data_IF_182293998302
#
_entry.id   IF_182293998302
#
_cell.length_a   1.000
_cell.length_b   1.000
_cell.length_c   1.000
_cell.angle_alpha   90.00
_cell.angle_beta   90.00
_cell.angle_gamma   90.00
#
_symmetry.space_group_name_H-M   'P 1'
#
loop_
_entity.id
_entity.type
_entity.pdbx_description
1 polymer ?
#
# COMPACT_ATOMS: atom_id res chain seq x y z
N UNK A 1 -12.30 2.68 -21.63
CA UNK A 1 -12.97 1.77 -20.99
C UNK A 1 -14.54 1.37 -20.92
N UNK A 2 -15.06 0.58 -22.08
CA UNK A 2 -16.24 -0.22 -22.12
C UNK A 2 -16.39 -0.29 -20.54
N UNK A 3 -18.12 0.19 -21.06
CA UNK A 3 -18.75 0.49 -19.69
C UNK A 3 -19.37 -1.08 -19.55
N UNK A 4 -18.51 -1.98 -19.25
CA UNK A 4 -18.81 -3.28 -18.43
C UNK A 4 -17.77 -3.52 -17.40
N UNK A 5 -19.06 -3.89 -16.61
CA UNK A 5 -18.19 -4.18 -15.26
C UNK A 5 -17.64 -5.39 -15.11
N UNK A 6 -17.03 -5.86 -14.48
CA UNK A 6 -16.14 -6.95 -14.14
C UNK A 6 -17.12 -8.44 -13.87
N UNK A 7 -17.28 -9.52 -14.51
CA UNK A 7 -18.20 -10.45 -14.33
C UNK A 7 -17.63 -11.14 -13.03
N UNK A 8 -18.43 -11.72 -12.16
CA UNK A 8 -17.94 -12.52 -11.47
C UNK A 8 -16.86 -13.83 -11.77
N UNK A 9 -16.66 -14.02 -13.02
CA UNK A 9 -15.83 -15.24 -13.39
C UNK A 9 -14.29 -14.57 -13.15
N UNK A 10 -14.32 -13.39 -13.67
CA UNK A 10 -13.41 -12.11 -13.37
C UNK A 10 -12.87 -12.08 -12.25
N UNK A 11 -13.69 -11.58 -11.29
CA UNK A 11 -13.32 -11.82 -9.77
C UNK A 11 -13.52 -13.63 -8.73
N UNK A 12 -12.16 -14.16 -9.38
CA UNK A 12 -12.18 -14.93 -8.92
C UNK A 12 -12.39 -15.05 -6.39
N UNK A 13 -13.45 -15.66 -6.85
CA UNK A 13 -14.14 -15.62 -5.47
C UNK A 13 -14.03 -16.57 -4.26
N UNK A 14 -13.41 -17.91 -5.21
CA UNK A 14 -13.42 -18.94 -4.35
C UNK A 14 -11.72 -19.01 -3.77
N UNK A 15 -11.35 -18.07 -3.82
CA UNK A 15 -9.69 -17.83 -3.34
C UNK A 15 -9.67 -16.32 -2.33
N UNK A 16 -8.90 -16.38 -0.98
CA UNK A 16 -8.49 -15.16 -0.30
C UNK A 16 -7.51 -13.82 -1.19
N UNK A 17 -8.32 -12.40 -1.24
CA UNK A 17 -7.22 -11.86 -1.72
C UNK A 17 -6.62 -11.25 -0.45
N UNK A 18 -5.65 -10.29 -1.00
CA UNK A 18 -4.52 -10.22 0.26
C UNK A 18 -5.82 -8.18 0.68
N UNK A 19 -6.05 -7.56 -0.60
CA UNK A 19 -6.85 -6.17 -0.63
C UNK A 19 -8.46 -6.63 0.09
N UNK A 20 -8.96 -7.76 0.13
CA UNK A 20 -9.91 -8.00 0.50
C UNK A 20 -9.84 -7.98 2.38
N UNK A 21 -9.04 -9.01 2.51
CA UNK A 21 -8.87 -9.40 3.90
C UNK A 21 -8.28 -8.34 4.47
N UNK A 22 -7.37 -6.97 4.19
CA UNK A 22 -7.19 -6.35 4.49
C UNK A 22 -8.15 -5.02 4.71
N UNK A 23 -8.84 -5.32 4.01
CA UNK A 23 -10.68 -4.27 3.86
C UNK A 23 -11.17 -5.15 5.15
N UNK A 24 -11.48 -6.26 5.23
CA UNK A 24 -12.00 -6.80 6.56
C UNK A 24 -11.13 -6.23 7.55
N UNK A 25 -9.89 -6.21 8.10
CA UNK A 25 -9.19 -6.00 9.25
C UNK A 25 -9.26 -4.54 9.77
N UNK A 26 -9.74 -3.59 8.38
CA UNK A 26 -10.06 -2.39 8.96
C UNK A 26 -11.41 -2.25 9.39
N UNK A 27 -12.50 -3.13 9.42
CA UNK A 27 -14.23 -3.30 9.52
C UNK A 27 -14.64 -3.37 8.20
N UNK A 28 -13.81 -2.99 6.91
CA UNK A 28 -15.14 -2.89 5.98
C UNK A 28 -15.87 -4.31 5.08
N UNK A 29 -16.72 -3.88 4.30
CA UNK A 29 -17.67 -4.83 4.27
C UNK A 29 -17.68 -5.54 2.75
N UNK A 30 -15.82 -5.30 1.88
CA UNK A 30 -16.02 -5.45 0.36
C UNK A 30 -14.56 -6.26 -0.04
N UNK A 31 -15.50 -7.21 0.79
CA UNK A 31 -14.84 -8.77 1.32
C UNK A 31 -15.85 -10.15 1.32
N UNK A 32 -15.45 -11.28 0.50
CA UNK A 32 -16.50 -12.31 0.32
C UNK A 32 -15.84 -13.39 1.48
N UNK A 33 -16.95 -14.54 1.38
CA UNK A 33 -16.81 -15.63 2.74
C UNK A 33 -15.32 -15.86 2.97
N UNK A 34 -15.04 -16.67 1.63
CA UNK A 34 -13.40 -17.22 1.47
C UNK A 34 -12.47 -16.24 2.50
N UNK A 35 -12.41 -14.59 1.76
CA UNK A 35 -11.87 -13.50 2.11
C UNK A 35 -11.88 -13.76 3.95
N UNK A 36 -12.95 -13.66 4.37
CA UNK A 36 -13.03 -13.12 6.15
C UNK A 36 -12.81 -14.85 6.91
N UNK A 37 -13.21 -15.81 6.00
CA UNK A 37 -12.76 -16.80 6.97
C UNK A 37 -11.42 -16.79 7.05
N UNK A 38 -10.39 -16.57 6.07
CA UNK A 38 -8.90 -16.36 5.72
C UNK A 38 -8.43 -15.17 6.54
N UNK A 39 -8.55 -14.68 6.93
CA UNK A 39 -8.72 -13.06 7.84
C UNK A 39 -8.81 -13.43 9.48
N UNK A 40 -9.86 -13.92 9.55
CA UNK A 40 -10.15 -14.37 10.93
C UNK A 40 -9.18 -15.49 11.41
N UNK A 41 -8.38 -16.41 10.75
CA UNK A 41 -8.01 -17.51 10.92
C UNK A 41 -6.32 -16.74 11.19
N UNK A 42 -6.39 -15.62 10.77
CA UNK A 42 -5.16 -14.81 11.42
C UNK A 42 -5.05 -14.45 12.22
N UNK A 43 -6.30 -13.48 12.77
CA UNK A 43 -6.48 -12.85 14.13
C UNK A 43 -6.69 -13.79 15.07
N UNK A 44 -6.81 -14.97 14.66
CA UNK A 44 -6.94 -16.36 15.61
C UNK A 44 -5.72 -16.48 15.89
N UNK A 45 -4.82 -16.51 15.37
CA UNK A 45 -3.39 -16.65 15.11
C UNK A 45 -2.69 -15.70 15.65
N UNK A 46 -2.56 -14.70 15.04
CA UNK A 46 -2.02 -13.55 14.88
C UNK A 46 -2.81 -11.99 15.52
N UNK A 47 -3.56 -11.77 16.41
CA UNK A 47 -4.77 -10.81 17.11
C UNK A 47 -4.16 -9.34 16.48
N UNK A 48 -2.58 -9.01 16.42
CA UNK A 48 -2.09 -7.48 16.71
C UNK A 48 -2.32 -7.19 14.78
N UNK A 49 -2.73 -7.80 13.83
CA UNK A 49 -2.68 -8.01 12.61
C UNK A 49 -4.00 -6.72 12.40
N UNK A 50 -4.67 -6.89 13.04
CA UNK A 50 -5.90 -5.40 12.60
C UNK A 50 -5.69 -4.15 13.62
N UNK A 51 -4.75 -4.31 14.53
CA UNK A 51 -3.77 -3.27 15.52
C UNK A 51 -2.95 -2.66 14.31
N UNK A 52 -2.00 -3.46 13.28
CA UNK A 52 -1.02 -3.16 12.34
C UNK A 52 -1.21 -2.50 10.86
N UNK A 53 -2.71 -3.15 10.33
CA UNK A 53 -3.57 -2.91 9.64
C UNK A 53 -3.89 -1.16 10.00
N UNK A 54 -4.58 -0.56 11.01
CA UNK A 54 -4.91 0.23 11.13
C UNK A 54 -4.03 1.48 11.34
N UNK A 55 -3.15 0.84 11.97
CA UNK A 55 -1.79 1.52 12.04
C UNK A 55 -1.01 2.55 10.74
N UNK A 56 -0.80 1.47 9.84
CA UNK A 56 -0.20 1.38 8.57
C UNK A 56 -1.01 2.41 8.03
N UNK A 57 -2.92 2.23 8.03
CA UNK A 57 -3.88 3.16 7.11
C UNK A 57 -3.40 4.81 8.24
N UNK A 58 -3.65 4.82 9.04
CA UNK A 58 -3.46 5.90 9.70
C UNK A 58 -1.50 7.03 9.60
N UNK A 59 -0.39 6.10 9.16
CA UNK A 59 0.10 6.08 8.74
C UNK A 59 0.36 6.51 7.21
N UNK A 60 -0.32 6.13 6.38
CA UNK A 60 -0.72 6.16 4.95
C UNK A 60 -1.37 8.11 4.79
N UNK A 61 -2.43 8.06 5.69
CA UNK A 61 -3.08 9.63 5.99
C UNK A 61 -2.47 10.53 6.31
N UNK A 62 -0.89 10.11 7.00
CA UNK A 62 -0.10 10.95 7.26
C UNK A 62 1.19 11.73 6.20
N UNK A 63 1.48 10.28 5.66
CA UNK A 63 2.42 10.39 4.28
C UNK A 63 1.56 11.17 3.79
N UNK A 64 0.69 11.02 3.35
CA UNK A 64 -0.17 11.48 1.94
C UNK A 64 -0.46 13.24 2.46
N UNK A 65 -1.15 13.64 3.47
CA UNK A 65 -1.21 14.73 4.12
C UNK A 65 0.51 15.74 3.82
N UNK A 66 1.51 15.19 4.35
CA UNK A 66 2.75 15.01 3.93
C UNK A 66 3.30 15.49 2.91
N UNK A 67 3.30 15.00 2.09
CA UNK A 67 3.26 14.35 0.08
C UNK A 67 2.88 16.04 -0.37
N UNK A 68 1.35 16.50 0.34
CA UNK A 68 0.42 17.34 -0.61
C UNK A 68 1.16 19.17 0.54
N UNK A 69 1.61 18.62 1.51
CA UNK A 69 1.71 20.01 2.28
C UNK A 69 3.35 20.55 1.81
N UNK A 70 3.87 19.18 1.05
CA UNK A 70 5.19 19.52 0.82
C UNK A 70 5.43 20.08 -0.82
N UNK A 71 4.64 20.51 -1.48
CA UNK A 71 4.08 20.44 -2.90
C UNK A 71 4.10 19.54 -3.84
N UNK A 72 3.64 18.42 -3.26
CA UNK A 72 3.51 17.37 -4.60
C UNK A 72 1.66 17.59 -4.84
N UNK A 73 1.67 17.73 -6.14
CA UNK A 73 0.37 17.48 -6.99
C UNK A 73 -0.08 16.61 -7.58
N UNK A 74 0.75 15.38 -7.84
CA UNK A 74 0.51 14.12 -8.35
C UNK A 74 1.12 13.23 -7.96
N UNK A 75 -0.02 11.90 -7.32
CA UNK A 75 0.02 10.86 -7.07
C UNK A 75 0.18 9.80 -7.61
N UNK A 76 0.83 8.58 -7.60
CA UNK A 76 0.56 6.96 -8.06
C UNK A 76 0.49 6.28 -7.54
N UNK A 77 -0.28 5.65 -6.67
CA UNK A 77 -0.98 4.54 -5.51
C UNK A 77 -0.75 3.15 -6.09
N UNK A 78 0.36 2.60 -5.94
CA UNK A 78 0.44 0.97 -6.59
C UNK A 78 0.44 0.05 -5.13
N UNK A 79 -0.92 -0.96 -5.70
CA UNK A 79 -1.64 -1.80 -4.66
C UNK A 79 -2.34 -0.39 -3.93
N UNK A 80 -3.11 -0.09 -4.33
CA UNK A 80 -4.25 0.86 -3.55
C UNK A 80 -5.16 0.16 -2.57
N UNK A 81 -5.55 -1.24 -2.84
CA UNK A 81 -6.57 -1.93 -2.41
C UNK A 81 -7.87 -1.21 -2.59
N UNK A 82 -8.55 -2.18 -1.85
CA UNK A 82 -10.21 -2.10 -1.73
C UNK A 82 -10.53 -0.18 -0.80
N UNK A 83 -10.78 0.55 -1.52
CA UNK A 83 -11.29 2.07 -1.17
C UNK A 83 -11.69 2.25 0.36
N UNK A 84 -11.26 2.38 1.60
CA UNK A 84 -11.71 2.40 2.78
C UNK A 84 -11.65 4.22 2.84
N UNK A 85 -12.08 5.24 3.28
CA UNK A 85 -12.59 6.07 3.43
C UNK A 85 -11.44 6.87 5.06
N UNK A 86 -11.00 7.99 5.18
CA UNK A 86 -10.26 8.73 3.86
C UNK A 86 -9.36 7.99 2.72
N UNK A 87 -9.66 8.15 1.52
CA UNK A 87 -8.61 7.76 0.30
C UNK A 87 -7.85 8.42 -0.15
N UNK A 88 -6.31 7.97 -0.56
CA UNK A 88 -5.40 9.38 -0.66
C UNK A 88 -5.75 10.29 -1.25
N UNK A 89 -6.73 10.49 -2.58
CA UNK A 89 -6.57 11.94 -3.15
C UNK A 89 -7.87 12.44 -2.13
N UNK A 90 -8.42 11.95 -1.16
CA UNK A 90 -9.57 12.67 -0.11
C UNK A 90 -8.52 13.60 0.68
N UNK A 91 -7.99 12.66 1.16
CA UNK A 91 -6.11 13.25 2.20
C UNK A 91 -5.72 14.05 1.47
N UNK A 92 -5.19 14.25 0.40
CA UNK A 92 -4.48 14.93 -0.16
C UNK A 92 -4.74 16.39 -1.02
N UNK A 93 -6.47 16.03 -1.09
CA UNK A 93 -7.36 17.58 -1.70
C UNK A 93 -8.23 17.98 -0.56
N UNK A 94 -8.03 17.37 0.56
CA UNK A 94 -8.02 18.32 2.13
C UNK A 94 -7.20 19.15 2.27
N UNK A 95 -5.69 18.94 1.40
CA UNK A 95 -4.56 19.76 1.74
C UNK A 95 -4.42 21.17 0.36
N UNK A 96 -4.71 20.53 -0.66
CA UNK A 96 -4.79 21.04 -2.23
C UNK A 96 -5.81 20.11 -3.21
N UNK A 97 -6.61 21.02 -3.64
CA UNK A 97 -7.75 20.29 -4.07
C UNK A 97 -7.50 20.26 -5.94
N UNK A 98 -6.45 20.40 -6.25
CA UNK A 98 -5.94 20.16 -7.42
C UNK A 98 -4.78 18.84 -7.49
N UNK A 99 -4.83 18.09 -6.15
CA UNK A 99 -3.76 17.29 -6.37
C UNK A 99 -4.72 15.96 -6.99
N UNK A 100 -3.52 15.40 -8.37
CA UNK A 100 -4.35 14.39 -8.98
C UNK A 100 -3.51 13.31 -8.34
N UNK A 101 -4.46 11.84 -8.51
CA UNK A 101 -4.29 10.57 -7.96
C UNK A 101 -4.38 9.38 -9.48
N UNK A 102 -3.24 8.57 -9.95
CA UNK A 102 -3.82 7.49 -10.39
C UNK A 102 -3.67 6.48 -9.42
N UNK A 103 -4.59 5.40 -9.21
CA UNK A 103 -4.71 4.14 -8.42
C UNK A 103 -4.24 3.45 -9.20
N UNK A 104 -3.94 2.17 -8.64
CA UNK A 104 -3.58 0.98 -9.35
C UNK A 104 -3.72 0.34 -8.65
N UNK A 105 -3.89 -1.17 -9.06
CA UNK A 105 -4.26 -2.63 -8.02
C UNK A 105 -4.15 -3.80 -9.16
N UNK A 106 -4.20 -4.57 -8.66
CA UNK A 106 -4.01 -6.34 -10.12
C UNK A 106 -5.27 -7.01 -9.79
N UNK A 107 -6.21 -6.62 -8.47
CA UNK A 107 -7.32 -7.11 -8.47
C UNK A 107 -8.27 -6.51 -8.77
N UNK A 108 -9.25 -7.38 -9.56
CA UNK A 108 -10.53 -6.76 -10.03
C UNK A 108 -11.25 -6.14 -9.47
N UNK A 109 -11.97 -6.66 -8.44
CA UNK A 109 -12.60 -6.72 -7.34
C UNK A 109 -12.63 -5.11 -7.05
N UNK A 110 -11.25 -4.77 -7.13
CA UNK A 110 -10.58 -3.26 -6.44
C UNK A 110 -10.77 -2.12 -7.92
N UNK A 111 -11.16 -2.48 -8.83
CA UNK A 111 -11.92 -1.59 -9.89
C UNK A 111 -13.39 -1.57 -9.81
N UNK A 112 -14.20 -2.47 -9.55
CA UNK A 112 -14.98 -2.79 -9.20
C UNK A 112 -15.72 -1.96 -7.96
N UNK A 113 -14.74 -1.74 -7.09
CA UNK A 113 -14.88 -0.19 -6.16
C UNK A 113 -14.81 0.95 -6.57
N UNK A 114 -14.14 0.97 -7.22
CA UNK A 114 -12.67 1.82 -7.54
C UNK A 114 -13.99 3.29 -7.95
N UNK A 115 -14.75 2.66 -9.19
CA UNK A 115 -15.58 3.85 -10.15
C UNK A 115 -16.72 4.42 -9.40
N UNK A 116 -17.56 3.92 -7.77
CA UNK A 116 -17.79 4.18 -7.02
C UNK A 116 -17.37 5.45 -5.97
N UNK A 117 -16.01 5.06 -5.81
CA UNK A 117 -15.67 5.77 -4.62
C UNK A 117 -14.21 6.79 -4.74
N UNK A 118 -13.77 6.52 -6.01
CA UNK A 118 -12.44 6.92 -6.34
C UNK A 118 -12.96 8.17 -7.73
N UNK A 119 -13.76 7.60 -8.69
CA UNK A 119 -13.90 8.38 -9.72
C UNK A 119 -14.90 9.20 -9.60
N UNK A 120 -14.68 10.67 -9.79
CA UNK A 120 -15.72 11.62 -9.55
C UNK A 120 -15.43 13.49 -10.20
N UNK A 121 -14.61 13.50 -9.74
CA UNK A 121 -13.90 15.22 -10.00
C UNK A 121 -13.20 15.38 -11.11
N UNK A 122 -12.25 14.38 -12.01
CA UNK A 122 -11.62 14.42 -12.84
C UNK A 122 -10.45 14.19 -12.74
N UNK A 123 -10.07 14.76 -11.19
CA UNK A 123 -8.85 14.56 -10.73
C UNK A 123 -8.04 13.47 -10.35
N UNK A 124 -9.11 12.10 -10.85
CA UNK A 124 -8.64 10.99 -10.33
C UNK A 124 -8.77 9.77 -11.42
N UNK A 125 -8.18 8.74 -11.14
CA UNK A 125 -7.72 7.56 -12.57
C UNK A 125 -7.69 6.13 -11.80
N UNK A 126 -8.32 4.92 -12.25
CA UNK A 126 -7.72 3.81 -11.85
C UNK A 126 -7.68 2.78 -13.26
N UNK A 127 -6.65 1.84 -12.92
CA UNK A 127 -7.05 1.06 -13.92
C UNK A 127 -6.02 -0.66 -12.91
N UNK A 128 -6.24 -1.40 -13.95
CA UNK A 128 -5.49 -2.74 -13.64
C UNK A 128 -4.47 -2.62 -14.05
N UNK A 129 -3.58 -2.68 -12.72
CA UNK A 129 -1.73 -3.31 -13.09
C UNK A 129 -0.92 -4.21 -12.06
N UNK A 130 -0.20 -4.63 -12.35
CA UNK A 130 0.58 -5.61 -11.89
C UNK A 130 1.77 -4.76 -11.43
N UNK A 131 2.28 -4.16 -10.29
CA UNK A 131 3.76 -3.80 -9.19
C UNK A 131 4.51 -3.95 -9.92
N UNK A 132 4.95 -5.24 -10.78
CA UNK A 132 5.93 -6.10 -11.18
C UNK A 132 6.09 -6.11 -12.59
N UNK A 133 4.97 -5.19 -13.30
CA UNK A 133 5.34 -4.48 -14.58
C UNK A 133 5.54 -3.29 -14.32
N UNK A 134 6.86 -2.13 -14.06
CA UNK A 134 6.85 -1.08 -14.03
C UNK A 134 6.07 -0.25 -15.46
N UNK A 135 7.04 -0.88 -16.35
CA UNK A 135 6.81 -0.16 -18.07
C UNK A 135 5.06 -0.09 -17.78
N UNK A 136 4.43 -1.09 -17.73
CA UNK A 136 3.04 -1.32 -18.37
C UNK A 136 2.23 0.06 -17.14
N UNK A 137 2.56 -0.10 -15.84
CA UNK A 137 2.08 0.44 -15.54
C UNK A 137 2.35 2.08 -15.66
N UNK A 138 4.07 2.77 -16.20
CA UNK A 138 4.26 3.67 -16.58
C UNK A 138 3.81 4.63 -17.79
N UNK A 139 3.42 3.38 -18.26
CA UNK A 139 2.71 3.94 -19.70
C UNK A 139 1.51 3.90 -19.68
N UNK A 140 1.03 3.97 -19.10
CA UNK A 140 -0.87 2.99 -19.31
C UNK A 140 -1.26 4.55 -19.36
N UNK A 141 -2.59 4.47 -19.92
CA UNK A 141 -2.99 6.11 -20.78
C UNK A 141 -3.45 6.46 -19.39
N UNK A 142 -4.06 6.12 -18.55
CA UNK A 142 -4.34 6.08 -16.97
C UNK A 142 -3.43 7.68 -16.53
N UNK A 143 -2.19 7.14 -16.35
CA UNK A 143 -0.96 7.56 -16.11
C UNK A 143 -0.80 9.02 -17.03
N UNK A 144 -0.71 8.79 -18.47
CA UNK A 144 -0.30 9.83 -19.26
C UNK A 144 -1.23 11.45 -19.07
N UNK A 145 -2.54 10.94 -18.71
CA UNK A 145 -3.56 11.94 -18.25
C UNK A 145 -3.75 12.67 -17.23
N UNK A 146 -3.47 11.84 -16.19
CA UNK A 146 -2.96 12.46 -14.54
C UNK A 146 -1.43 13.02 -14.23
N UNK A 147 -0.28 12.36 -14.61
CA UNK A 147 0.95 12.18 -14.36
C UNK A 147 1.73 13.23 -15.26
N UNK A 148 2.34 14.28 -15.05
CA UNK A 148 3.15 14.91 -15.60
C UNK A 148 4.86 14.48 -15.36
N UNK A 149 5.67 13.93 -15.56
CA UNK A 149 7.09 13.53 -15.49
C UNK A 149 7.69 14.28 -15.60
N UNK A 150 7.63 15.67 -15.62
CA UNK A 150 8.30 16.64 -15.88
C UNK A 150 8.36 17.26 -14.80
N UNK A 151 7.13 16.95 -13.38
CA UNK A 151 7.07 17.66 -12.28
C UNK A 151 6.97 16.56 -11.36
N UNK A 152 7.65 17.04 -9.89
CA UNK A 152 7.96 16.03 -9.08
C UNK A 152 6.38 15.09 -8.82
N UNK A 153 6.52 14.04 -8.31
CA UNK A 153 5.17 12.70 -8.14
C UNK A 153 5.43 12.21 -7.08
N UNK A 154 4.35 12.22 -6.30
CA UNK A 154 4.89 11.31 -5.01
C UNK A 154 4.58 9.55 -5.04
N UNK A 155 5.34 8.35 -5.17
CA UNK A 155 5.03 7.60 -5.88
C UNK A 155 4.54 6.63 -4.09
N UNK A 156 3.14 6.25 -4.37
CA UNK A 156 2.98 5.13 -3.02
C UNK A 156 3.07 3.51 -3.11
N UNK A 157 3.99 3.08 -2.49
CA UNK A 157 4.10 1.82 -2.52
C UNK A 157 3.72 0.80 -0.67
N UNK A 158 2.43 1.42 -0.18
CA UNK A 158 2.25 1.16 0.96
C UNK A 158 1.61 -0.38 1.04
N UNK A 159 2.44 -0.58 2.13
CA UNK A 159 1.52 -2.67 2.08
C UNK A 159 1.40 -3.20 1.00
N UNK A 160 2.21 -3.28 0.37
CA UNK A 160 2.59 -3.92 -1.17
C UNK A 160 3.52 -4.80 -1.54
N UNK A 161 5.10 -4.20 -0.91
CA UNK A 161 5.98 -5.02 -1.57
C UNK A 161 6.46 -6.35 -0.88
N UNK A 162 5.74 -6.49 0.48
CA UNK A 162 5.94 -7.47 1.40
C UNK A 162 5.53 -8.79 0.53
N UNK A 163 4.50 -8.77 -0.37
CA UNK A 163 3.67 -9.82 -1.42
C UNK A 163 4.84 -10.37 -2.68
N UNK A 164 6.17 -9.09 -2.60
CA UNK A 164 6.76 -9.61 -3.84
C UNK A 164 7.76 -10.09 -3.21
N UNK A 165 8.12 -11.36 -3.84
CA UNK A 165 9.12 -12.32 -3.64
C UNK A 165 10.39 -12.17 -3.25
N UNK A 166 11.74 -12.65 -3.15
CA UNK A 166 13.55 -12.10 -3.12
C UNK A 166 13.63 -12.35 -4.78
N UNK A 167 13.36 -13.55 -5.36
CA UNK A 167 13.29 -13.73 -6.42
C UNK A 167 12.48 -13.18 -8.08
N UNK A 168 11.62 -12.07 -7.45
CA UNK A 168 11.34 -11.31 -8.34
C UNK A 168 12.16 -9.48 -8.45
N UNK A 169 12.93 -10.04 -7.61
CA UNK A 169 13.56 -8.82 -7.73
C UNK A 169 13.06 -7.47 -6.77
N UNK A 170 12.41 -7.11 -5.72
CA UNK A 170 11.94 -6.22 -5.12
C UNK A 170 12.88 -5.05 -5.45
N UNK A 171 13.87 -5.07 -5.24
CA UNK A 171 15.11 -4.03 -5.21
C UNK A 171 14.71 -3.19 -6.53
N UNK A 172 14.99 -3.98 -7.71
CA UNK A 172 14.77 -3.78 -8.74
C UNK A 172 13.58 -3.23 -9.67
N UNK A 173 12.61 -3.64 -8.69
CA UNK A 173 11.37 -2.93 -9.28
C UNK A 173 11.36 -1.93 -8.37
N UNK A 174 11.40 -1.39 -7.29
CA UNK A 174 11.90 0.16 -6.97
C UNK A 174 12.42 0.56 -7.48
N UNK A 175 13.96 0.40 -8.32
CA UNK A 175 14.50 1.18 -8.64
C UNK A 175 13.89 1.48 -9.86
N UNK A 176 13.43 0.60 -10.62
CA UNK A 176 12.91 0.92 -11.67
C UNK A 176 11.32 1.94 -11.73
N UNK A 177 10.69 2.13 -10.92
CA UNK A 177 10.01 2.79 -10.72
C UNK A 177 10.79 4.17 -10.60
N UNK A 178 11.73 4.38 -9.12
CA UNK A 178 12.25 5.92 -8.91
C UNK A 178 12.82 6.00 -10.31
N UNK A 179 13.98 5.30 -11.30
CA UNK A 179 14.24 5.95 -11.90
C UNK A 179 13.83 6.47 -13.23
N UNK A 180 11.89 6.22 -13.11
CA UNK A 180 11.11 7.08 -13.90
C UNK A 180 10.83 8.27 -12.98
N UNK A 181 10.79 8.58 -11.92
CA UNK A 181 10.73 9.81 -11.32
C UNK A 181 11.36 11.10 -11.44
N UNK A 182 10.84 12.20 -11.50
CA UNK A 182 12.07 13.64 -11.56
C UNK A 182 12.54 13.54 -10.31
N UNK A 183 13.20 14.48 -10.20
CA UNK A 183 14.03 15.10 -8.84
C UNK A 183 13.20 15.88 -8.54
N UNK A 184 13.10 15.97 -6.99
CA UNK A 184 11.82 16.14 -5.82
C UNK A 184 10.80 15.46 -5.41
N UNK A 185 10.80 14.28 -6.87
CA UNK A 185 9.95 13.12 -6.20
C UNK A 185 10.02 12.55 -5.11
N UNK A 186 9.07 12.16 -4.43
CA UNK A 186 8.69 11.15 -3.56
C UNK A 186 8.45 9.58 -3.49
N UNK A 187 9.26 9.07 -2.26
CA UNK A 187 8.73 7.45 -2.27
C UNK A 187 8.33 7.51 -0.98
N UNK A 188 6.73 6.74 -0.64
CA UNK A 188 5.94 6.66 0.62
C UNK A 188 5.90 5.03 0.82
N UNK A 189 6.70 4.37 1.43
CA UNK A 189 6.58 3.13 1.58
C UNK A 189 6.62 2.16 2.63
N UNK A 190 5.63 1.40 3.12
CA UNK A 190 5.19 0.51 4.53
C UNK A 190 5.10 -0.78 3.87
N UNK A 191 5.86 -1.64 4.68
CA UNK A 191 6.62 -3.24 4.73
C UNK A 191 6.34 -4.12 5.94
N UNK A 192 5.48 -4.74 5.83
CA UNK A 192 5.41 -5.88 7.45
C UNK A 192 7.29 -6.25 7.77
N UNK A 193 7.10 -6.45 8.99
CA UNK A 193 8.81 -7.00 9.33
C UNK A 193 8.62 -7.75 10.35
N UNK A 194 9.47 -8.79 10.83
CA UNK A 194 10.00 -9.60 11.93
C UNK A 194 10.36 -8.78 12.98
N UNK A 195 10.92 -8.14 12.62
CA UNK A 195 12.29 -7.67 13.83
C UNK A 195 11.60 -7.43 15.56
N UNK A 196 10.03 -7.19 15.21
CA UNK A 196 9.52 -6.78 16.44
C UNK A 196 8.86 -7.58 17.02
N UNK A 197 8.44 -8.84 16.29
CA UNK A 197 7.30 -9.87 16.79
C UNK A 197 8.48 -11.10 17.39
N UNK A 198 8.53 -10.92 18.69
CA UNK A 198 9.56 -12.58 19.15
C UNK A 198 8.60 -13.26 18.35
N UNK A 199 9.27 -14.06 17.27
CA UNK A 199 8.38 -15.35 16.32
C UNK A 199 8.67 -16.29 17.05
N UNK A 200 8.07 -16.52 18.49
CA UNK A 200 7.65 -17.73 18.94
C UNK A 200 6.41 -18.52 18.23
N UNK A 201 6.52 -19.43 17.85
CA UNK A 201 5.12 -20.34 16.87
C UNK A 201 4.05 -19.33 16.35
N UNK A 202 3.92 -18.34 16.26
CA UNK A 202 1.84 -18.22 16.12
C UNK A 202 1.87 -17.12 15.00
N UNK A 203 3.35 -16.63 14.48
CA UNK A 203 3.37 -15.71 13.44
C UNK A 203 4.03 -16.24 12.18
N UNK A 204 4.73 -17.82 12.43
CA UNK A 204 5.14 -18.69 11.36
C UNK A 204 3.63 -19.18 10.80
N UNK A 205 2.72 -19.40 11.96
CA UNK A 205 1.26 -20.08 11.55
C UNK A 205 0.54 -18.79 10.45
N UNK A 206 0.76 -17.56 10.94
CA UNK A 206 -0.24 -16.67 10.34
C UNK A 206 0.52 -16.65 8.72
N UNK A 207 1.84 -16.40 8.55
CA UNK A 207 2.29 -16.95 7.32
C UNK A 207 1.90 -18.25 6.51
N UNK A 208 1.85 -19.08 7.26
CA UNK A 208 0.82 -20.65 6.67
C UNK A 208 -0.30 -20.24 6.08
N UNK A 209 -1.17 -19.45 6.81
CA UNK A 209 -2.30 -18.96 6.68
C UNK A 209 -2.80 -18.71 4.80
N UNK A 210 -1.24 -17.41 4.70
CA UNK A 210 -1.31 -17.00 3.56
C UNK A 210 -0.84 -17.86 2.53
N UNK A 211 0.09 -18.31 2.94
CA UNK A 211 0.70 -20.13 1.49
C UNK A 211 -0.31 -21.33 1.66
N UNK A 212 -1.02 -21.73 2.50
CA UNK A 212 -1.49 -23.13 2.78
C UNK A 212 -2.84 -22.76 2.62
N UNK A 213 -3.67 -21.94 2.90
CA UNK A 213 -5.01 -21.56 2.18
C UNK A 213 -5.31 -21.04 0.76
N UNK A 214 -4.16 -20.87 -0.12
CA UNK A 214 -3.61 -20.54 -1.59
C UNK A 214 -4.19 -19.32 -1.80
N UNK A 215 -4.19 -18.19 -0.40
CA UNK A 215 -4.39 -16.89 -0.84
C UNK A 215 -3.48 -16.32 -2.12
N UNK A 216 -3.72 -15.53 -2.67
CA UNK A 216 -3.49 -15.10 -4.09
C UNK A 216 -1.90 -14.41 -3.96
N UNK A 217 -1.62 -14.45 -3.05
CA UNK A 217 -0.07 -14.07 -2.34
C UNK A 217 0.60 -14.84 -0.78
N UNK A 218 1.93 -14.94 -1.09
CA UNK A 218 2.65 -14.95 0.01
C UNK A 218 3.78 -14.17 0.45
N UNK A 219 3.79 -14.04 2.01
CA UNK A 219 4.31 -13.00 2.84
C UNK A 219 5.44 -13.02 2.99
N UNK A 220 6.71 -12.05 2.43
CA UNK A 220 8.16 -11.57 2.18
C UNK A 220 8.30 -10.92 3.15
N UNK A 221 8.28 -11.15 4.52
CA UNK A 221 9.47 -10.81 5.54
C UNK A 221 10.52 -9.78 5.24
N UNK A 222 10.56 -8.84 5.96
CA UNK A 222 11.88 -8.28 5.18
C UNK A 222 12.68 -7.49 6.65
N UNK A 223 13.88 -8.14 7.18
CA UNK A 223 14.87 -7.19 8.47
C UNK A 223 14.40 -5.26 8.00
N UNK A 224 15.13 -4.50 9.11
CA UNK A 224 14.84 -3.09 8.62
C UNK A 224 15.91 -2.22 7.61
N UNK A 225 17.18 -3.24 7.78
CA UNK A 225 17.96 -3.19 6.98
C UNK A 225 17.87 -3.78 5.18
N UNK A 226 16.76 -4.58 5.20
CA UNK A 226 16.15 -5.34 3.93
C UNK A 226 15.17 -3.50 3.36
N UNK A 227 14.42 -3.31 4.14
CA UNK A 227 13.39 -2.67 3.83
C UNK A 227 14.15 -1.07 3.21
N UNK A 228 15.08 -0.63 4.43
CA UNK A 228 16.13 0.61 4.05
C UNK A 228 16.42 0.21 2.79
N UNK A 229 17.24 -0.80 2.31
CA UNK A 229 17.27 -0.45 0.80
C UNK A 229 16.61 -0.06 0.01
N UNK A 230 15.55 -0.12 -0.16
CA UNK A 230 14.18 0.11 -1.08
C UNK A 230 14.34 1.59 -0.92
N UNK A 231 15.10 2.50 -0.46
CA UNK A 231 15.02 4.02 -0.62
C UNK A 231 16.67 4.46 -0.99
N UNK A 232 17.26 4.07 -1.52
CA UNK A 232 18.10 3.54 -2.36
C UNK A 232 18.10 5.04 -3.44
N UNK A 233 18.54 6.04 -3.26
CA UNK A 233 18.81 7.03 -4.18
C UNK A 233 17.54 7.89 -3.78
N UNK A 234 17.27 7.42 -2.35
CA UNK A 234 16.16 8.76 -2.09
C UNK A 234 17.02 9.16 -0.29
N UNK A 235 16.76 10.41 -0.28
CA UNK A 235 17.55 10.83 1.13
C UNK A 235 15.67 11.09 1.93
N UNK A 236 15.96 10.14 3.11
CA UNK A 236 15.07 9.74 4.38
C UNK A 236 14.19 11.00 4.83
N UNK A 237 13.20 11.18 4.84
CA UNK A 237 12.51 12.24 5.54
C UNK A 237 12.86 11.90 7.03
N UNK A 238 12.87 12.96 8.16
CA UNK A 238 12.98 12.32 9.44
C UNK A 238 11.57 12.25 9.88
N UNK A 239 11.39 11.20 10.54
CA UNK A 239 12.35 9.84 11.55
C UNK A 239 12.65 9.53 10.38
N UNK A 240 12.95 9.37 9.01
CA UNK A 240 13.34 7.96 8.87
C UNK A 240 12.56 6.24 8.69
N UNK A 241 13.09 5.60 8.56
CA UNK A 241 12.47 4.59 8.65
C UNK A 241 12.24 3.74 10.17
N UNK A 242 11.22 3.71 10.21
CA UNK A 242 10.57 3.62 11.74
C UNK A 242 8.84 2.78 11.64
N UNK A 243 8.64 2.39 13.15
CA UNK A 243 7.09 1.99 12.78
C UNK A 243 6.19 3.40 12.33
N UNK A 244 5.10 2.39 11.65
CA UNK A 244 3.81 3.60 11.38
C UNK A 244 3.57 4.52 12.41
N UNK A 245 3.40 4.27 13.67
CA UNK A 245 2.87 5.20 14.50
C UNK A 245 4.25 6.37 15.18
N UNK A 246 4.93 6.24 14.76
CA UNK A 246 6.67 6.90 15.34
C UNK A 246 6.49 7.90 14.06
N UNK A 247 6.03 7.38 12.57
CA UNK A 247 6.52 8.51 11.80
C UNK A 247 5.37 9.81 12.10
N UNK A 248 6.09 11.27 12.40
CA UNK A 248 5.78 12.21 12.31
C UNK A 248 3.78 12.16 13.14
N UNK A 249 3.25 11.34 14.34
CA UNK A 249 2.42 11.46 15.12
C UNK A 249 1.47 12.51 15.23
N UNK A 250 -0.08 12.38 14.88
CA UNK A 250 -0.91 13.43 15.34
C UNK A 250 -1.16 13.90 16.87
N UNK A 251 -0.52 12.89 17.06
CA UNK A 251 -1.25 12.77 18.91
C UNK A 251 -0.41 11.84 19.35
N UNK A 252 -0.57 11.30 20.70
CA UNK A 252 0.52 10.80 21.51
C UNK A 252 1.42 9.84 20.73
N UNK A 253 2.68 9.27 21.57
CA UNK A 253 3.60 8.64 21.32
C UNK A 253 3.10 7.37 22.10
N UNK A 254 2.73 5.84 21.03
CA UNK A 254 2.79 4.85 21.64
C UNK A 254 3.68 4.64 22.47
N UNK A 255 3.47 4.14 24.14
CA UNK A 255 4.61 3.09 24.91
C UNK A 255 4.65 1.87 24.17
N UNK A 256 5.93 1.17 24.40
CA UNK A 256 6.73 0.32 24.14
C UNK A 256 6.05 -0.95 24.07
N UNK A 257 4.88 -1.11 25.36
CA UNK A 257 4.03 -2.45 24.98
C UNK A 257 3.02 -2.13 23.37
N UNK A 258 2.66 -0.89 23.26
CA UNK A 258 1.65 -0.71 21.44
C UNK A 258 2.78 -1.39 20.76
N UNK A 259 4.12 -0.54 20.47
CA UNK A 259 5.28 -0.60 19.84
C UNK A 259 5.45 -2.08 19.39
N UNK A 260 5.54 -2.69 20.28
CA UNK A 260 5.85 -4.23 20.21
C UNK A 260 5.23 -5.12 19.38
N UNK A 261 3.44 -4.38 19.50
CA UNK A 261 2.14 -4.98 18.57
C UNK A 261 2.61 -4.71 17.00
N UNK A 262 3.16 -3.68 16.71
CA UNK A 262 3.61 -3.16 15.16
C UNK A 262 4.42 -3.72 14.71
N UNK A 263 4.55 -4.75 13.61
CA UNK A 263 5.02 -5.49 13.23
C UNK A 263 5.27 -4.93 11.49
N UNK A 264 5.20 -3.11 11.07
CA UNK A 264 5.94 -2.65 10.20
C UNK A 264 7.05 -1.63 10.53
N UNK A 265 7.61 -1.83 9.27
CA UNK A 265 8.35 -0.51 8.75
C UNK A 265 7.70 0.71 7.64
N UNK A 266 7.78 2.36 8.25
CA UNK A 266 7.28 2.91 7.21
C UNK A 266 8.27 4.12 6.86
N UNK A 267 7.96 4.69 5.91
CA UNK A 267 9.02 5.69 5.86
C UNK A 267 8.99 6.44 4.39
N UNK A 268 9.08 7.98 4.00
CA UNK A 268 9.09 8.59 3.16
C UNK A 268 10.36 9.35 2.78
N UNK A 269 10.91 9.28 1.44
CA UNK A 269 11.85 9.45 1.01
C UNK A 269 11.83 10.77 -0.27
N UNK A 270 13.16 11.58 -0.42
CA UNK A 270 13.17 12.44 -1.78
C UNK A 270 13.59 12.12 -2.58
N UNK A 271 13.80 11.72 -3.90
CA UNK A 271 14.83 11.96 -4.92
C UNK A 271 15.54 13.04 -5.22
N UNK A 272 16.64 12.95 -5.17
CA UNK A 272 17.35 14.32 -6.02
C UNK A 272 17.64 14.18 -7.06
#
# INVERSE_FOLDING_TARGET
>A
MTDEGFSPEEIDTSRPHPARMYDYYLGGRDNYEVDREAAQRVIDLFPDIVHMAQGNRRFMHRAVRHLAESGIRQIVDIGTGIPTAPNTHQVAQEVSPDVRVAYVDNDPIVATYAGAHLLGAGNTGFFLGDVREPESILRHPTISKLIDFDQPVGLMLVAILHFIRDDEDPAGLVAAYRDALPAGSRLVLSHTTGDFHELEGDAGEARDVYRDKGATATLTLRSREQVLGFFDGFDLVQPGLVQPPLWRPDGPVPGEQELARTGFYAGVGIKN
#
